data_IF_207091678996
#
_entry.id   IF_207091678996
#
_cell.length_a   1.000
_cell.length_b   1.000
_cell.length_c   1.000
_cell.angle_alpha   90.00
_cell.angle_beta   90.00
_cell.angle_gamma   90.00
#
_symmetry.space_group_name_H-M   'P 1'
#
loop_
_entity.id
_entity.type
_entity.pdbx_description
1 polymer ?
#
# COMPACT_ATOMS: atom_id res chain seq x y z
N UNK A 1 8.58 62.42 -31.45
CA UNK A 1 7.63 61.35 -30.54
C UNK A 1 7.76 59.82 -30.92
N UNK A 2 8.63 59.50 -29.86
CA UNK A 2 9.37 57.68 -29.41
C UNK A 2 9.45 57.77 -28.67
N UNK A 3 8.83 57.98 -27.53
CA UNK A 3 8.77 57.72 -25.87
C UNK A 3 7.43 56.24 -25.63
N UNK A 4 7.85 55.19 -24.78
CA UNK A 4 7.08 54.25 -24.54
C UNK A 4 6.76 53.31 -25.65
N UNK A 5 7.56 52.14 -25.66
CA UNK A 5 7.23 50.57 -25.79
C UNK A 5 8.23 49.57 -24.85
N UNK A 6 9.74 50.38 -24.41
CA UNK A 6 10.41 49.23 -23.27
C UNK A 6 10.15 48.76 -22.00
N UNK A 7 9.14 49.80 -21.95
CA UNK A 7 8.97 50.31 -20.20
C UNK A 7 8.18 48.71 -19.93
N UNK A 8 7.33 48.37 -20.70
CA UNK A 8 5.96 47.76 -20.11
C UNK A 8 6.51 46.20 -20.20
N UNK A 9 7.40 45.90 -20.83
CA UNK A 9 8.39 44.18 -20.70
C UNK A 9 8.99 43.68 -19.51
N UNK A 10 9.29 44.88 -18.55
CA UNK A 10 10.25 44.06 -17.44
C UNK A 10 9.15 43.95 -16.18
N UNK A 11 8.20 44.15 -16.11
CA UNK A 11 7.02 43.67 -15.50
C UNK A 11 6.72 42.32 -15.18
N UNK A 12 6.73 41.47 -16.47
CA UNK A 12 6.08 40.15 -16.32
C UNK A 12 7.04 39.11 -15.49
N UNK A 13 8.76 39.56 -15.54
CA UNK A 13 9.52 38.01 -14.93
C UNK A 13 9.26 38.07 -13.12
N UNK A 14 8.20 38.94 -12.00
CA UNK A 14 7.71 38.64 -10.89
C UNK A 14 6.82 36.96 -10.65
N UNK A 15 6.87 36.25 -11.68
CA UNK A 15 6.39 34.91 -10.95
C UNK A 15 7.24 34.64 -9.70
N UNK A 16 6.79 34.66 -8.48
CA UNK A 16 7.08 34.06 -6.95
C UNK A 16 7.87 32.74 -7.72
N UNK A 17 9.03 32.97 -7.48
CA UNK A 17 9.44 31.05 -7.58
C UNK A 17 9.05 30.32 -6.58
N UNK A 18 8.81 29.33 -6.97
CA UNK A 18 7.52 28.32 -6.83
C UNK A 18 8.69 27.70 -5.22
N UNK A 19 8.79 28.18 -4.18
CA UNK A 19 9.20 27.73 -3.18
C UNK A 19 8.75 26.25 -2.83
N UNK A 20 9.63 25.31 -3.16
CA UNK A 20 9.34 24.00 -2.83
C UNK A 20 9.00 23.35 -1.93
N UNK A 21 7.19 23.30 -1.31
CA UNK A 21 6.18 23.00 -0.53
C UNK A 21 6.92 21.92 0.43
N UNK A 22 7.54 22.12 2.20
CA UNK A 22 7.67 21.04 2.56
C UNK A 22 6.83 20.84 3.27
N UNK A 23 7.23 19.36 3.41
CA UNK A 23 5.68 18.42 3.88
C UNK A 23 6.45 18.22 5.53
N UNK A 24 5.52 18.39 6.30
CA UNK A 24 6.16 17.80 7.57
C UNK A 24 5.12 15.91 7.89
N UNK A 25 6.17 15.57 8.80
CA UNK A 25 5.68 13.74 9.14
C UNK A 25 4.22 13.89 9.87
N UNK A 26 3.55 15.25 10.47
CA UNK A 26 2.87 15.16 10.98
C UNK A 26 1.25 15.39 9.62
N UNK A 27 1.77 15.94 9.23
CA UNK A 27 0.72 16.58 7.72
C UNK A 27 0.76 15.25 7.23
N UNK A 28 1.93 14.30 6.86
CA UNK A 28 2.16 12.99 6.38
C UNK A 28 0.47 12.07 7.18
N UNK A 29 0.88 11.76 8.40
CA UNK A 29 0.21 11.46 9.08
C UNK A 29 -1.31 11.44 8.81
N UNK A 30 -1.86 12.72 9.30
CA UNK A 30 -2.64 13.49 8.95
C UNK A 30 -3.17 13.22 7.94
N UNK A 31 -2.77 13.28 6.65
CA UNK A 31 -3.17 12.55 5.43
C UNK A 31 -3.57 10.98 5.22
N UNK A 32 -2.52 10.05 5.50
CA UNK A 32 -2.48 9.51 5.74
C UNK A 32 -3.56 8.53 6.71
N UNK A 33 -3.72 9.00 8.07
CA UNK A 33 -5.31 8.53 8.91
C UNK A 33 -6.72 8.79 8.40
N UNK A 34 -6.53 9.97 7.37
CA UNK A 34 -8.19 10.63 6.54
C UNK A 34 -8.37 9.94 5.90
N UNK A 35 -7.36 8.83 5.54
CA UNK A 35 -7.95 8.12 4.12
C UNK A 35 -8.21 6.18 4.52
N UNK A 36 -9.08 5.54 3.86
CA UNK A 36 -9.50 3.88 4.14
C UNK A 36 -8.76 3.76 3.22
N UNK A 37 -7.37 3.11 3.31
CA UNK A 37 -6.79 2.35 3.10
C UNK A 37 -6.95 0.96 2.37
N UNK A 38 -6.86 0.61 1.53
CA UNK A 38 -7.34 -0.77 1.10
C UNK A 38 -6.40 -1.48 0.35
N UNK A 39 -5.56 -2.59 1.15
CA UNK A 39 -4.62 -3.43 0.23
C UNK A 39 -5.32 -3.84 -0.84
N UNK A 40 -4.41 -4.02 -2.18
CA UNK A 40 -5.04 -5.24 -3.06
C UNK A 40 -4.55 -6.46 -3.03
N UNK A 41 -3.64 -6.76 -2.44
CA UNK A 41 -2.28 -7.94 -2.33
C UNK A 41 -1.82 -8.31 -1.65
N UNK A 42 -1.96 -8.86 -0.53
CA UNK A 42 -0.79 -9.63 0.61
C UNK A 42 -0.96 -11.09 0.96
N UNK A 43 0.29 -11.70 0.50
CA UNK A 43 1.24 -12.70 -0.03
C UNK A 43 0.70 -13.68 1.60
N UNK A 44 0.75 -12.72 2.63
CA UNK A 44 0.62 -13.50 4.31
C UNK A 44 0.10 -15.13 4.14
N UNK A 45 -0.71 -15.34 3.63
CA UNK A 45 -1.43 -16.75 3.30
C UNK A 45 -0.99 -17.58 3.14
N UNK A 46 0.48 -17.37 2.20
CA UNK A 46 1.63 -18.68 2.62
C UNK A 46 2.04 -19.11 3.71
N UNK A 47 2.34 -18.12 4.73
CA UNK A 47 2.70 -18.33 6.19
C UNK A 47 1.33 -18.61 6.61
N UNK A 48 0.11 -18.53 6.85
CA UNK A 48 -1.15 -18.64 7.21
C UNK A 48 -1.51 -20.17 7.35
N UNK A 49 -1.56 -20.85 5.89
CA UNK A 49 -1.55 -21.56 5.67
C UNK A 49 -0.35 -23.05 6.21
N UNK A 50 0.72 -22.59 6.55
CA UNK A 50 1.36 -23.20 7.25
C UNK A 50 1.09 -23.20 9.42
N UNK A 51 -0.08 -22.11 9.41
CA UNK A 51 -0.25 -22.33 10.89
C UNK A 51 0.11 -20.84 11.27
N UNK A 52 0.44 -20.29 10.25
CA UNK A 52 0.60 -18.55 10.87
C UNK A 52 -0.79 -18.10 12.03
N UNK A 53 -0.53 -17.67 12.89
CA UNK A 53 -1.81 -16.58 13.18
C UNK A 53 -1.24 -14.96 13.21
N UNK A 54 -2.16 -14.66 12.09
CA UNK A 54 -1.81 -13.24 12.27
C UNK A 54 -1.99 -12.09 12.82
N UNK A 55 -3.34 -12.91 13.92
CA UNK A 55 -3.26 -12.21 15.37
C UNK A 55 -2.55 -11.34 16.13
N UNK A 56 -1.30 -12.30 16.24
CA UNK A 56 -0.14 -12.40 16.91
C UNK A 56 1.24 -11.92 16.43
N UNK A 57 1.78 -10.65 17.02
CA UNK A 57 3.06 -9.92 16.93
C UNK A 57 4.20 -11.09 16.52
N UNK A 58 4.47 -10.82 15.48
CA UNK A 58 5.85 -11.84 14.77
C UNK A 58 7.33 -10.80 14.52
N UNK A 59 8.25 -11.27 14.91
CA UNK A 59 9.39 -11.00 14.41
C UNK A 59 9.96 -11.01 13.03
N UNK A 60 9.65 -11.94 12.15
CA UNK A 60 9.44 -11.81 10.68
C UNK A 60 8.48 -12.01 9.94
N UNK A 61 8.59 -11.69 8.49
CA UNK A 61 7.28 -11.20 7.21
C UNK A 61 7.12 -9.55 7.35
N UNK A 62 5.95 -9.25 7.15
CA UNK A 62 5.31 -8.20 6.90
C UNK A 62 4.09 -7.82 7.22
N UNK A 63 3.52 -9.31 7.77
CA UNK A 63 2.03 -8.67 8.01
C UNK A 63 1.55 -9.15 9.31
N UNK A 64 0.90 -8.80 10.35
CA UNK A 64 0.37 -9.20 11.30
C UNK A 64 -0.27 -8.00 11.86
N UNK A 65 -1.79 -8.39 12.71
CA UNK A 65 -2.36 -7.52 12.83
C UNK A 65 -2.34 -5.94 13.81
N UNK A 66 -1.26 -6.20 14.55
CA UNK A 66 -0.60 -4.77 15.10
C UNK A 66 -0.19 -4.02 14.09
N UNK A 67 0.59 -4.63 13.05
CA UNK A 67 0.94 -3.38 11.97
C UNK A 67 -0.03 -2.75 11.41
N UNK A 68 -1.22 -3.90 10.70
CA UNK A 68 -2.35 -3.35 9.93
C UNK A 68 -2.96 -2.60 10.58
N UNK A 69 -3.33 -2.44 12.02
CA UNK A 69 -4.01 -1.62 12.68
C UNK A 69 -2.55 -0.01 12.42
N UNK A 70 -1.55 -0.50 13.02
CA UNK A 70 -0.36 0.91 13.42
C UNK A 70 -0.45 1.63 12.10
N UNK A 71 -0.65 0.70 10.82
CA UNK A 71 -0.99 1.41 9.71
C UNK A 71 -1.84 1.96 8.89
N UNK A 72 -3.01 1.52 9.96
CA UNK A 72 -4.58 2.39 9.35
C UNK A 72 -4.88 1.38 8.11
N UNK A 73 -4.59 0.68 8.09
CA UNK A 73 -5.24 -0.36 7.02
C UNK A 73 -6.78 -0.51 7.11
N UNK A 74 -7.35 -0.42 6.06
CA UNK A 74 -8.56 -1.22 6.44
C UNK A 74 -9.52 -2.01 6.57
N UNK A 75 -8.93 -2.17 4.71
CA UNK A 75 -9.29 -3.57 4.59
C UNK A 75 -7.83 -4.06 3.69
N UNK A 76 -8.17 -6.16 3.15
CA UNK A 76 -6.68 -6.42 2.55
C UNK A 76 -7.30 -7.31 1.55
N UNK A 77 -6.75 -7.54 0.11
CA UNK A 77 -6.97 -8.23 -0.36
C UNK A 77 -6.09 -9.77 0.03
N UNK A 78 -6.74 -10.52 0.43
CA UNK A 78 -5.64 -11.60 0.70
C UNK A 78 -5.00 -12.23 -0.64
N UNK A 79 -3.76 -12.65 -0.80
CA UNK A 79 -3.88 -13.48 -1.98
C UNK A 79 -3.80 -15.05 -2.32
N UNK A 80 -4.90 -15.57 -3.14
CA UNK A 80 -5.01 -16.91 -2.91
C UNK A 80 -3.55 -17.57 -3.83
N UNK A 81 -2.21 -17.31 -4.07
CA UNK A 81 -1.20 -17.57 -4.54
C UNK A 81 -1.30 -18.93 -4.95
N UNK A 82 -1.11 -19.07 -6.13
CA UNK A 82 -0.53 -20.49 -6.71
C UNK A 82 0.77 -20.78 -7.41
N UNK A 83 1.80 -21.05 -6.98
CA UNK A 83 3.08 -21.13 -7.79
C UNK A 83 2.96 -21.90 -9.17
N UNK A 84 3.19 -21.35 -10.10
CA UNK A 84 3.48 -22.75 -11.37
C UNK A 84 4.38 -23.70 -11.28
N UNK A 85 4.92 -24.21 -10.02
CA UNK A 85 5.25 -25.27 -9.90
C UNK A 85 4.63 -26.77 -9.82
N UNK A 86 3.02 -26.28 -9.10
CA UNK A 86 2.25 -27.03 -9.09
C UNK A 86 1.30 -27.39 -10.82
N UNK A 87 2.03 -27.03 -11.64
CA UNK A 87 1.34 -27.59 -12.92
C UNK A 87 2.08 -28.81 -13.07
N UNK A 88 2.89 -28.63 -13.49
CA UNK A 88 3.79 -29.89 -13.16
C UNK A 88 3.50 -31.33 -12.72
N UNK A 89 2.38 -31.46 -11.34
CA UNK A 89 2.17 -32.46 -10.90
C UNK A 89 0.80 -32.56 -10.57
N UNK A 90 0.08 -31.87 -11.38
CA UNK A 90 -1.19 -31.44 -11.72
C UNK A 90 -1.96 -31.26 -10.38
N UNK A 91 -1.44 -30.37 -9.38
CA UNK A 91 -2.13 -30.19 -8.41
C UNK A 91 -2.73 -28.89 -8.15
N UNK A 92 -2.56 -27.89 -9.03
CA UNK A 92 -2.89 -26.30 -9.18
C UNK A 92 -3.90 -26.16 -8.43
N UNK A 93 -4.76 -27.03 -8.59
CA UNK A 93 -6.69 -26.61 -7.75
C UNK A 93 -6.49 -26.91 -6.59
N UNK A 94 -5.60 -28.02 -6.18
CA UNK A 94 -5.99 -28.42 -4.85
C UNK A 94 -5.61 -27.56 -3.78
N UNK A 95 -4.42 -26.92 -4.53
CA UNK A 95 -3.49 -25.69 -4.01
C UNK A 95 -4.06 -24.29 -3.85
N UNK A 96 -4.72 -24.33 -4.99
CA UNK A 96 -6.39 -23.01 -4.88
C UNK A 96 -7.06 -22.78 -3.52
N UNK A 97 -7.44 -24.21 -3.59
CA UNK A 97 -8.66 -24.32 -2.69
C UNK A 97 -7.92 -24.42 -1.02
N UNK A 98 -6.98 -24.74 -0.51
CA UNK A 98 -6.15 -24.80 -0.06
C UNK A 98 -5.76 -23.11 0.84
N UNK A 99 -5.70 -22.47 -0.29
CA UNK A 99 -5.48 -21.31 -0.04
C UNK A 99 -6.44 -20.09 0.25
N UNK A 100 -7.46 -20.52 -0.66
CA UNK A 100 -8.86 -20.00 0.02
C UNK A 100 -8.83 -20.46 1.33
N UNK A 101 -9.23 -21.45 1.77
CA UNK A 101 -9.34 -22.24 2.64
C UNK A 101 -8.80 -21.88 3.99
N UNK A 102 -7.50 -21.06 3.88
CA UNK A 102 -6.52 -20.90 4.67
C UNK A 102 -7.53 -18.88 4.99
N UNK A 103 -7.58 -18.42 3.92
CA UNK A 103 -8.05 -16.79 4.04
C UNK A 103 -9.66 -16.77 4.57
N UNK A 104 -10.15 -18.16 4.71
CA UNK A 104 -11.41 -18.19 5.13
C UNK A 104 -11.80 -18.63 6.60
N UNK A 105 -10.93 -19.12 7.15
CA UNK A 105 -11.08 -19.94 8.26
C UNK A 105 -9.32 -19.55 9.13
N UNK A 106 -8.57 -19.17 8.53
CA UNK A 106 -7.60 -19.34 9.35
C UNK A 106 -6.85 -17.97 9.68
N UNK A 107 -7.86 -16.86 8.96
CA UNK A 107 -7.66 -14.66 8.90
C UNK A 107 -8.63 -14.55 9.91
N UNK A 108 -8.70 -13.80 11.08
CA UNK A 108 -9.57 -13.29 11.82
C UNK A 108 -9.64 -11.66 11.72
#
# INVERSE_FOLDING_TARGET
MRLSLTALLLSSCLLPAQTKRTVSDAEVERVHRSALLIDTHNDVTSDTLKGLDIAQARTDGHTDLARLRQGNVGAVFFAAYVSGSFTGTNQSAHRALEMIDTIRHDIV
#
